data_IF_682092791716
#
_entry.id   IF_682092791716
#
_cell.length_a   1.000
_cell.length_b   1.000
_cell.length_c   1.000
_cell.angle_alpha   90.00
_cell.angle_beta   90.00
_cell.angle_gamma   90.00
#
_symmetry.space_group_name_H-M   'P 1'
#
loop_
_entity.id
_entity.type
_entity.pdbx_description
1 polymer ?
2 polymer ?
#
# COMPACT_ATOMS: atom_id res chain seq x y z
N UNK A 1 -3.63 21.58 -14.22
CA UNK A 1 -2.22 22.01 -14.48
C UNK A 1 -1.43 22.02 -13.17
N UNK A 2 -0.25 21.46 -13.16
CA UNK A 2 0.55 21.44 -11.91
C UNK A 2 -0.29 20.87 -10.76
N UNK A 3 -0.07 19.63 -10.41
CA UNK A 3 -0.87 19.03 -9.31
C UNK A 3 -0.50 19.67 -7.97
N UNK A 4 -1.12 20.76 -7.62
CA UNK A 4 -0.80 21.42 -6.32
C UNK A 4 -1.52 20.65 -5.19
N UNK A 5 -0.83 20.38 -4.11
CA UNK A 5 -1.50 19.63 -3.00
C UNK A 5 -2.16 20.59 -2.00
N UNK A 6 -1.76 21.82 -2.03
CA UNK A 6 -2.29 22.86 -1.16
C UNK A 6 -3.59 23.39 -1.74
N UNK A 7 -4.16 22.63 -2.67
CA UNK A 7 -5.54 22.20 -2.57
C UNK A 7 -5.73 20.87 -3.26
N UNK A 8 -5.16 19.82 -2.69
CA UNK A 8 -5.95 18.66 -2.28
C UNK A 8 -6.04 18.49 -0.77
N UNK A 9 -5.53 19.48 -0.02
CA UNK A 9 -5.55 19.43 1.46
C UNK A 9 -6.94 19.61 2.05
N UNK A 10 -7.64 20.66 1.62
CA UNK A 10 -8.97 20.96 2.15
C UNK A 10 -9.91 19.77 2.26
N UNK A 11 -9.99 18.97 1.20
CA UNK A 11 -10.86 17.80 1.23
C UNK A 11 -10.39 16.80 2.28
N UNK A 12 -9.08 16.66 2.42
CA UNK A 12 -8.54 15.75 3.43
C UNK A 12 -8.84 16.25 4.85
N UNK A 13 -8.56 17.53 5.09
CA UNK A 13 -8.80 18.14 6.40
C UNK A 13 -10.25 17.94 6.85
N UNK A 14 -11.19 18.10 5.91
CA UNK A 14 -12.62 17.92 6.23
C UNK A 14 -12.90 16.44 6.50
N UNK A 15 -12.44 15.55 5.62
CA UNK A 15 -12.66 14.12 5.84
C UNK A 15 -12.11 13.69 7.22
N UNK A 16 -10.89 14.11 7.52
CA UNK A 16 -10.22 13.78 8.76
C UNK A 16 -10.99 14.25 10.00
N UNK A 17 -11.48 15.48 9.98
CA UNK A 17 -12.26 16.02 11.10
C UNK A 17 -13.48 15.13 11.35
N UNK A 18 -14.16 14.78 10.26
CA UNK A 18 -15.36 13.94 10.32
C UNK A 18 -15.00 12.55 10.85
N UNK A 19 -13.92 11.98 10.36
CA UNK A 19 -13.50 10.66 10.81
C UNK A 19 -13.04 10.69 12.27
N UNK A 20 -12.51 11.83 12.72
CA UNK A 20 -12.07 11.94 14.10
C UNK A 20 -13.30 12.03 15.00
N UNK A 21 -14.35 12.70 14.53
CA UNK A 21 -15.58 12.78 15.30
C UNK A 21 -16.20 11.38 15.41
N UNK A 22 -16.24 10.64 14.30
CA UNK A 22 -16.79 9.27 14.31
C UNK A 22 -16.00 8.39 15.25
N UNK A 23 -14.68 8.53 15.20
CA UNK A 23 -13.79 7.72 16.02
C UNK A 23 -14.11 7.93 17.48
N UNK A 24 -14.26 9.20 17.86
CA UNK A 24 -14.56 9.58 19.23
C UNK A 24 -15.87 8.96 19.73
N UNK A 25 -16.92 9.10 18.93
CA UNK A 25 -18.22 8.55 19.30
C UNK A 25 -18.19 7.03 19.42
N UNK A 26 -17.55 6.35 18.47
CA UNK A 26 -17.47 4.90 18.54
C UNK A 26 -16.69 4.48 19.79
N UNK A 27 -15.61 5.19 20.07
CA UNK A 27 -14.79 4.89 21.24
C UNK A 27 -15.63 5.02 22.51
N UNK A 28 -16.38 6.10 22.61
CA UNK A 28 -17.22 6.36 23.76
C UNK A 28 -18.33 5.31 23.91
N UNK A 29 -18.77 4.72 22.80
CA UNK A 29 -19.83 3.71 22.88
C UNK A 29 -19.32 2.30 23.05
N UNK A 30 -18.02 2.09 22.92
CA UNK A 30 -17.47 0.76 23.04
C UNK A 30 -17.62 0.17 24.44
N UNK A 31 -17.88 -1.13 24.49
CA UNK A 31 -18.00 -1.89 25.73
C UNK A 31 -16.71 -2.70 25.72
N UNK A 32 -15.67 -2.20 26.43
CA UNK A 32 -14.36 -2.86 26.49
C UNK A 32 -14.31 -4.39 26.55
N UNK A 33 -15.05 -5.00 27.47
CA UNK A 33 -15.03 -6.45 27.61
C UNK A 33 -15.74 -7.20 26.48
N UNK A 34 -16.63 -6.51 25.78
CA UNK A 34 -17.35 -7.13 24.67
C UNK A 34 -17.54 -6.11 23.55
N UNK A 35 -16.44 -5.59 22.99
CA UNK A 35 -16.50 -4.60 21.91
C UNK A 35 -17.21 -5.10 20.66
N UNK A 36 -18.24 -4.37 20.24
CA UNK A 36 -18.98 -4.72 19.04
C UNK A 36 -18.01 -4.72 17.88
N UNK A 37 -17.86 -5.87 17.23
CA UNK A 37 -16.94 -6.01 16.11
C UNK A 37 -17.11 -4.93 15.05
N UNK A 38 -18.35 -4.61 14.73
CA UNK A 38 -18.64 -3.60 13.72
C UNK A 38 -18.20 -2.19 14.14
N UNK A 39 -18.16 -1.95 15.45
CA UNK A 39 -17.75 -0.64 15.95
C UNK A 39 -16.25 -0.48 15.91
N UNK A 40 -15.53 -1.54 16.28
CA UNK A 40 -14.08 -1.52 16.25
C UNK A 40 -13.63 -1.41 14.81
N UNK A 41 -14.28 -2.14 13.91
CA UNK A 41 -13.90 -2.06 12.50
C UNK A 41 -14.01 -0.64 12.00
N UNK A 42 -15.01 0.10 12.47
CA UNK A 42 -15.19 1.49 12.02
C UNK A 42 -14.08 2.39 12.54
N UNK A 43 -13.64 2.16 13.76
CA UNK A 43 -12.57 2.95 14.36
C UNK A 43 -11.28 2.70 13.60
N UNK A 44 -11.03 1.42 13.33
CA UNK A 44 -9.85 0.99 12.59
C UNK A 44 -9.84 1.60 11.19
N UNK A 45 -10.99 1.56 10.51
CA UNK A 45 -11.07 2.13 9.17
C UNK A 45 -10.86 3.64 9.13
N UNK A 46 -11.37 4.35 10.14
CA UNK A 46 -11.17 5.79 10.20
C UNK A 46 -9.66 6.04 10.34
N UNK A 47 -9.02 5.32 11.26
CA UNK A 47 -7.57 5.45 11.45
C UNK A 47 -6.79 5.11 10.18
N UNK A 48 -7.15 4.01 9.52
CA UNK A 48 -6.47 3.62 8.29
C UNK A 48 -6.61 4.74 7.23
N UNK A 49 -7.80 5.30 7.11
CA UNK A 49 -8.05 6.37 6.14
C UNK A 49 -7.23 7.61 6.44
N UNK A 50 -7.22 8.03 7.70
CA UNK A 50 -6.46 9.21 8.07
C UNK A 50 -4.98 9.00 7.81
N UNK A 51 -4.48 7.80 8.11
CA UNK A 51 -3.07 7.47 7.91
C UNK A 51 -2.64 7.60 6.45
N UNK A 52 -3.45 7.05 5.56
CA UNK A 52 -3.13 7.11 4.14
C UNK A 52 -3.10 8.54 3.64
N UNK A 53 -4.06 9.35 4.09
CA UNK A 53 -4.07 10.75 3.68
C UNK A 53 -2.83 11.45 4.21
N UNK A 54 -2.47 11.14 5.45
CA UNK A 54 -1.29 11.75 6.08
C UNK A 54 -0.03 11.38 5.28
N UNK A 55 0.05 10.13 4.86
CA UNK A 55 1.20 9.70 4.07
C UNK A 55 1.23 10.42 2.73
N UNK A 56 0.11 10.41 2.03
CA UNK A 56 0.04 11.08 0.73
C UNK A 56 0.55 12.52 0.77
N UNK A 57 0.17 13.27 1.80
CA UNK A 57 0.58 14.66 1.88
C UNK A 57 1.82 14.99 2.71
N UNK A 58 2.52 13.96 3.16
CA UNK A 58 3.74 14.20 3.94
C UNK A 58 3.53 14.82 5.31
N UNK A 59 2.44 14.49 5.98
CA UNK A 59 2.16 14.99 7.32
C UNK A 59 2.77 13.95 8.26
N UNK A 60 4.09 13.96 8.31
CA UNK A 60 4.88 13.01 9.10
C UNK A 60 4.35 12.70 10.50
N UNK A 61 4.24 13.73 11.32
CA UNK A 61 3.78 13.53 12.69
C UNK A 61 2.40 12.85 12.79
N UNK A 62 1.46 13.26 11.95
CA UNK A 62 0.14 12.64 12.02
C UNK A 62 0.21 11.19 11.54
N UNK A 63 0.95 10.96 10.46
CA UNK A 63 1.09 9.64 9.89
C UNK A 63 1.62 8.62 10.89
N UNK A 64 2.71 8.97 11.59
CA UNK A 64 3.32 8.07 12.56
C UNK A 64 2.39 7.84 13.74
N UNK A 65 1.74 8.91 14.21
CA UNK A 65 0.82 8.79 15.33
C UNK A 65 -0.31 7.84 14.98
N UNK A 66 -0.94 8.06 13.83
CA UNK A 66 -2.05 7.23 13.38
C UNK A 66 -1.58 5.80 13.08
N UNK A 67 -0.36 5.69 12.58
CA UNK A 67 0.22 4.39 12.25
C UNK A 67 0.23 3.51 13.50
N UNK A 68 0.76 4.04 14.60
CA UNK A 68 0.84 3.27 15.83
C UNK A 68 -0.54 2.92 16.38
N UNK A 69 -1.49 3.85 16.26
CA UNK A 69 -2.82 3.57 16.78
C UNK A 69 -3.47 2.48 15.94
N UNK A 70 -3.32 2.56 14.63
CA UNK A 70 -3.91 1.60 13.70
C UNK A 70 -3.46 0.16 13.97
N UNK A 71 -2.18 -0.03 14.21
CA UNK A 71 -1.65 -1.36 14.50
C UNK A 71 -2.32 -1.89 15.77
N UNK A 72 -2.55 -1.01 16.74
CA UNK A 72 -3.17 -1.41 17.98
C UNK A 72 -4.64 -1.76 17.75
N UNK A 73 -5.33 -0.97 16.94
CA UNK A 73 -6.73 -1.23 16.66
C UNK A 73 -6.87 -2.50 15.85
N UNK A 74 -5.86 -2.83 15.07
CA UNK A 74 -5.89 -4.04 14.27
C UNK A 74 -5.79 -5.23 15.23
N UNK A 75 -4.95 -5.12 16.25
CA UNK A 75 -4.80 -6.19 17.23
C UNK A 75 -6.12 -6.42 17.95
N UNK A 76 -6.73 -5.33 18.41
CA UNK A 76 -7.99 -5.42 19.13
C UNK A 76 -9.13 -5.95 18.29
N UNK A 77 -9.19 -5.57 17.00
CA UNK A 77 -10.27 -6.04 16.17
C UNK A 77 -10.09 -7.50 15.79
N UNK A 78 -8.85 -7.93 15.62
CA UNK A 78 -8.58 -9.32 15.27
C UNK A 78 -8.77 -10.18 16.52
N UNK A 79 -8.99 -9.53 17.65
CA UNK A 79 -9.19 -10.25 18.90
C UNK A 79 -7.88 -10.68 19.57
N UNK A 80 -6.76 -10.20 19.06
CA UNK A 80 -5.45 -10.54 19.62
C UNK A 80 -5.12 -9.74 20.89
N UNK A 81 -5.78 -8.60 21.05
CA UNK A 81 -5.55 -7.78 22.24
C UNK A 81 -6.84 -7.50 22.99
N UNK A 82 -6.75 -7.61 24.31
CA UNK A 82 -7.90 -7.36 25.16
C UNK A 82 -8.00 -5.86 25.41
N UNK A 83 -9.23 -5.34 25.45
CA UNK A 83 -9.43 -3.92 25.72
C UNK A 83 -9.88 -3.78 27.16
N UNK A 84 -9.86 -2.54 27.66
CA UNK A 84 -10.31 -2.20 29.00
C UNK A 84 -10.51 -0.68 29.02
N UNK A 85 -10.90 -0.11 30.15
CA UNK A 85 -11.13 1.32 30.18
C UNK A 85 -9.87 2.16 30.00
N UNK A 86 -8.73 1.67 30.49
CA UNK A 86 -7.47 2.39 30.33
C UNK A 86 -7.09 2.52 28.86
N UNK A 87 -7.21 1.41 28.13
CA UNK A 87 -6.86 1.41 26.71
C UNK A 87 -7.78 2.35 25.93
N UNK A 88 -9.08 2.28 26.19
CA UNK A 88 -10.02 3.16 25.52
C UNK A 88 -9.70 4.63 25.82
N UNK A 89 -9.31 4.91 27.06
CA UNK A 89 -8.95 6.29 27.41
C UNK A 89 -7.70 6.71 26.65
N UNK A 90 -6.78 5.78 26.42
CA UNK A 90 -5.56 6.10 25.67
C UNK A 90 -5.92 6.38 24.22
N UNK A 91 -6.89 5.64 23.68
CA UNK A 91 -7.34 5.86 22.32
C UNK A 91 -7.99 7.24 22.20
N UNK A 92 -8.79 7.62 23.19
CA UNK A 92 -9.45 8.93 23.19
C UNK A 92 -8.40 10.04 23.25
N UNK A 93 -7.37 9.84 24.06
CA UNK A 93 -6.30 10.81 24.17
C UNK A 93 -5.59 10.90 22.83
N UNK A 94 -5.45 9.75 22.16
CA UNK A 94 -4.80 9.70 20.85
C UNK A 94 -5.63 10.48 19.82
N UNK A 95 -6.95 10.34 19.90
CA UNK A 95 -7.87 11.04 18.99
C UNK A 95 -7.70 12.55 19.24
N UNK A 96 -7.67 12.94 20.51
CA UNK A 96 -7.49 14.34 20.88
C UNK A 96 -6.21 14.95 20.28
N UNK A 97 -5.11 14.22 20.40
CA UNK A 97 -3.81 14.68 19.88
C UNK A 97 -3.79 14.74 18.36
N UNK A 98 -4.38 13.74 17.71
CA UNK A 98 -4.43 13.71 16.24
C UNK A 98 -5.19 14.95 15.73
N UNK A 99 -6.25 15.34 16.43
CA UNK A 99 -7.05 16.51 16.07
C UNK A 99 -6.18 17.77 16.16
N UNK A 100 -5.37 17.86 17.20
CA UNK A 100 -4.48 19.01 17.39
C UNK A 100 -3.46 19.04 16.24
N UNK A 101 -2.96 17.87 15.85
CA UNK A 101 -1.98 17.81 14.77
C UNK A 101 -2.63 18.30 13.49
N UNK A 102 -3.83 17.80 13.21
CA UNK A 102 -4.57 18.20 12.02
C UNK A 102 -4.79 19.72 12.03
N UNK A 103 -5.24 20.26 13.17
CA UNK A 103 -5.51 21.69 13.27
C UNK A 103 -4.27 22.54 12.99
N UNK A 104 -3.09 22.00 13.27
CA UNK A 104 -1.86 22.73 13.02
C UNK A 104 -1.64 22.75 11.51
N UNK A 105 -1.76 21.59 10.86
CA UNK A 105 -1.60 21.52 9.41
C UNK A 105 -2.57 22.45 8.68
N UNK A 106 -3.82 22.54 9.17
CA UNK A 106 -4.81 23.43 8.53
C UNK A 106 -4.26 24.86 8.48
N UNK A 107 -3.45 25.22 9.47
CA UNK A 107 -2.89 26.56 9.54
C UNK A 107 -1.47 26.64 8.96
N UNK A 108 -1.05 25.60 8.25
CA UNK A 108 0.30 25.55 7.69
C UNK A 108 1.33 25.69 8.82
N UNK A 109 1.00 25.13 9.98
CA UNK A 109 1.87 25.15 11.15
C UNK A 109 2.33 23.74 11.42
N UNK A 110 3.33 23.61 12.27
CA UNK A 110 3.86 22.32 12.66
C UNK A 110 3.15 21.84 13.92
N UNK A 111 2.81 20.54 14.01
CA UNK A 111 2.14 20.00 15.21
C UNK A 111 3.10 20.11 16.41
N UNK A 112 2.57 19.85 17.61
CA UNK A 112 3.30 19.90 18.88
C UNK A 112 4.27 18.70 18.99
N UNK A 113 5.57 18.97 19.08
CA UNK A 113 6.55 17.89 19.19
C UNK A 113 6.47 17.06 20.46
N UNK A 114 6.24 17.74 21.58
CA UNK A 114 6.16 17.06 22.87
C UNK A 114 4.94 16.14 22.95
N UNK A 115 3.79 16.61 22.46
CA UNK A 115 2.60 15.78 22.50
C UNK A 115 2.81 14.55 21.61
N UNK A 116 3.50 14.76 20.50
CA UNK A 116 3.80 13.67 19.57
C UNK A 116 4.63 12.59 20.26
N UNK A 117 5.70 12.99 20.93
CA UNK A 117 6.58 12.03 21.61
C UNK A 117 5.86 11.31 22.74
N UNK A 118 5.05 12.06 23.48
CA UNK A 118 4.32 11.42 24.55
C UNK A 118 3.31 10.37 24.07
N UNK A 119 2.50 10.71 23.08
CA UNK A 119 1.49 9.77 22.62
C UNK A 119 2.10 8.53 21.96
N UNK A 120 3.15 8.73 21.15
CA UNK A 120 3.81 7.61 20.49
C UNK A 120 4.45 6.69 21.53
N UNK A 121 5.06 7.29 22.55
CA UNK A 121 5.69 6.51 23.61
C UNK A 121 4.65 5.67 24.33
N UNK A 122 3.50 6.26 24.63
CA UNK A 122 2.45 5.55 25.34
C UNK A 122 1.85 4.43 24.48
N UNK A 123 1.68 4.70 23.20
CA UNK A 123 1.12 3.71 22.28
C UNK A 123 2.08 2.54 22.11
N UNK A 124 3.37 2.82 22.10
CA UNK A 124 4.33 1.75 21.94
C UNK A 124 4.49 0.98 23.23
N UNK A 125 4.22 1.64 24.36
CA UNK A 125 4.30 0.95 25.64
C UNK A 125 3.16 -0.07 25.70
N UNK A 126 1.97 0.35 25.29
CA UNK A 126 0.82 -0.53 25.30
C UNK A 126 1.03 -1.75 24.41
N UNK A 127 1.57 -1.54 23.21
CA UNK A 127 1.79 -2.66 22.29
C UNK A 127 2.75 -3.64 22.94
N UNK A 128 3.76 -3.09 23.60
CA UNK A 128 4.75 -3.92 24.28
C UNK A 128 4.04 -4.75 25.34
N UNK A 129 3.21 -4.08 26.15
CA UNK A 129 2.47 -4.75 27.22
C UNK A 129 1.52 -5.79 26.65
N UNK A 130 1.03 -5.52 25.44
CA UNK A 130 0.10 -6.43 24.78
C UNK A 130 0.83 -7.71 24.38
N UNK A 131 2.14 -7.62 24.40
CA UNK A 131 3.03 -8.78 24.24
C UNK A 131 3.21 -9.39 25.64
N UNK A 132 3.35 -10.69 25.71
CA UNK A 132 3.51 -11.35 27.04
C UNK A 132 4.99 -11.57 27.30
N UNK A 133 5.80 -10.60 26.97
CA UNK A 133 7.27 -10.70 27.17
C UNK A 133 7.88 -11.67 26.14
N UNK A 134 8.10 -11.18 24.94
CA UNK A 134 8.69 -12.04 23.87
C UNK A 134 7.86 -13.32 23.64
N UNK A 135 8.13 -13.95 22.52
CA UNK A 135 7.41 -15.20 22.11
C UNK A 135 7.79 -16.39 23.00
N UNK A 136 6.99 -17.44 22.96
CA UNK A 136 7.26 -18.65 23.79
C UNK A 136 8.52 -19.39 23.31
N UNK A 137 9.26 -19.96 24.21
CA UNK A 137 10.50 -20.70 23.83
C UNK A 137 11.41 -19.79 22.98
N UNK A 138 12.64 -20.17 22.80
CA UNK A 138 13.57 -19.33 21.99
C UNK A 138 13.23 -19.48 20.50
N UNK A 139 13.18 -18.39 19.78
CA UNK A 139 12.86 -18.47 18.33
C UNK A 139 14.07 -18.00 17.52
N UNK A 140 14.09 -18.29 16.24
CA UNK A 140 15.25 -17.88 15.41
C UNK A 140 16.54 -18.20 16.16
N UNK A 141 16.57 -19.33 16.81
CA UNK A 141 17.77 -19.75 17.58
C UNK A 141 18.86 -20.29 16.65
N UNK A 142 18.62 -20.21 15.37
CA UNK A 142 19.63 -20.72 14.38
C UNK A 142 19.27 -20.25 12.98
N UNK A 143 18.05 -20.50 12.58
CA UNK A 143 17.59 -20.07 11.21
C UNK A 143 18.18 -18.71 10.81
N UNK A 144 18.54 -17.89 11.75
CA UNK A 144 19.09 -16.54 11.39
C UNK A 144 20.32 -16.67 10.48
N UNK A 145 21.37 -15.94 10.76
CA UNK A 145 22.58 -16.03 9.88
C UNK A 145 22.87 -17.49 9.53
N UNK A 146 22.48 -17.91 8.35
CA UNK A 146 22.74 -19.32 7.93
C UNK A 146 23.86 -19.39 6.90
N UNK A 147 24.54 -20.51 6.84
CA UNK A 147 25.66 -20.66 5.86
C UNK A 147 26.88 -19.85 6.30
N UNK A 148 26.92 -19.41 7.52
CA UNK A 148 28.10 -18.63 7.99
C UNK A 148 28.41 -17.51 6.98
N UNK A 149 29.47 -16.79 7.22
CA UNK A 149 29.86 -15.69 6.30
C UNK A 149 30.37 -16.28 4.98
N UNK A 150 29.68 -16.03 3.90
CA UNK A 150 30.10 -16.59 2.59
C UNK A 150 31.62 -16.50 2.43
N UNK A 151 32.19 -17.26 1.54
CA UNK A 151 33.67 -17.24 1.33
C UNK A 151 34.14 -15.89 0.81
N UNK A 152 33.80 -15.53 -0.40
CA UNK A 152 34.26 -14.21 -0.95
C UNK A 152 33.45 -13.08 -0.30
N UNK A 153 32.18 -12.97 -0.62
CA UNK A 153 31.35 -11.90 0.00
C UNK A 153 29.95 -11.88 -0.63
N UNK A 154 29.88 -11.93 -1.93
CA UNK A 154 28.56 -11.93 -2.62
C UNK A 154 28.69 -12.72 -3.92
N UNK A 155 28.53 -14.01 -3.85
CA UNK A 155 28.66 -14.84 -5.08
C UNK A 155 30.08 -14.69 -5.62
N UNK A 156 30.75 -15.78 -5.87
CA UNK A 156 32.14 -15.70 -6.40
C UNK A 156 32.16 -14.96 -7.74
N UNK A 157 31.21 -15.23 -8.59
CA UNK A 157 31.15 -14.54 -9.91
C UNK A 157 30.03 -15.15 -10.76
N UNK A 158 28.91 -15.45 -10.16
CA UNK A 158 27.80 -16.07 -10.94
C UNK A 158 26.54 -15.18 -10.91
N UNK A 159 26.72 -13.93 -11.23
CA UNK A 159 25.56 -12.99 -11.27
C UNK A 159 24.68 -13.35 -12.48
N UNK A 160 25.27 -14.16 -13.38
CA UNK A 160 24.19 -14.27 -14.32
C UNK A 160 23.96 -12.92 -14.96
N UNK A 161 23.88 -12.93 -16.22
CA UNK A 161 23.63 -11.67 -16.81
C UNK A 161 22.20 -11.73 -17.23
N UNK A 162 21.50 -10.60 -17.10
CA UNK A 162 20.17 -10.62 -17.56
C UNK A 162 20.13 -9.90 -18.83
N UNK A 163 19.60 -10.54 -19.78
CA UNK A 163 19.56 -9.77 -20.95
C UNK A 163 18.15 -9.53 -21.25
N UNK A 164 17.80 -8.23 -21.32
CA UNK A 164 16.48 -7.76 -21.65
C UNK A 164 16.56 -7.34 -23.05
N UNK A 165 16.01 -8.17 -23.83
CA UNK A 165 16.07 -7.86 -25.18
C UNK A 165 14.78 -7.25 -25.58
N UNK A 166 14.88 -6.51 -26.65
CA UNK A 166 13.75 -5.93 -27.26
C UNK A 166 12.90 -4.91 -26.48
N UNK A 167 13.45 -3.75 -26.08
CA UNK A 167 12.68 -2.72 -25.34
C UNK A 167 12.21 -1.53 -26.20
N UNK A 168 11.20 -0.80 -25.68
CA UNK A 168 10.58 0.34 -26.37
C UNK A 168 11.04 1.75 -25.98
N UNK A 169 10.61 2.71 -26.82
CA UNK A 169 10.89 4.13 -26.68
C UNK A 169 10.45 4.62 -25.34
N UNK A 170 11.38 5.11 -24.57
CA UNK A 170 11.06 5.56 -23.25
C UNK A 170 11.08 4.37 -22.29
N UNK A 171 11.02 3.12 -22.82
CA UNK A 171 11.05 1.88 -22.02
C UNK A 171 12.43 1.64 -21.49
N UNK A 172 13.39 2.08 -22.30
CA UNK A 172 14.76 1.96 -21.92
C UNK A 172 14.89 2.68 -20.61
N UNK A 173 14.47 3.95 -20.63
CA UNK A 173 14.47 4.83 -19.49
C UNK A 173 13.60 4.30 -18.37
N UNK A 174 12.39 3.91 -18.72
CA UNK A 174 11.42 3.35 -17.78
C UNK A 174 11.80 1.97 -17.19
N UNK A 175 12.13 0.99 -18.04
CA UNK A 175 12.49 -0.31 -17.52
C UNK A 175 13.73 -0.18 -16.74
N UNK A 176 14.45 0.86 -17.11
CA UNK A 176 15.63 1.18 -16.41
C UNK A 176 15.11 1.63 -15.09
N UNK A 177 14.06 2.43 -15.18
CA UNK A 177 13.39 2.89 -13.98
C UNK A 177 12.72 1.74 -13.18
N UNK A 178 12.16 0.72 -13.83
CA UNK A 178 11.47 -0.39 -13.14
C UNK A 178 12.40 -1.43 -12.55
N UNK A 179 13.38 -1.90 -13.33
CA UNK A 179 14.28 -2.90 -12.80
C UNK A 179 14.90 -2.29 -11.60
N UNK A 180 14.99 -0.93 -11.68
CA UNK A 180 15.52 -0.04 -10.65
C UNK A 180 14.72 -0.04 -9.35
N UNK A 181 13.52 -0.63 -9.39
CA UNK A 181 12.68 -0.77 -8.22
C UNK A 181 12.96 -2.10 -7.51
N UNK A 182 13.24 -3.19 -8.31
CA UNK A 182 13.46 -4.58 -7.84
C UNK A 182 14.86 -4.91 -7.46
N UNK A 183 15.79 -4.31 -8.22
CA UNK A 183 17.19 -4.60 -8.13
C UNK A 183 18.03 -3.41 -8.67
N UNK A 184 19.33 -3.59 -8.80
CA UNK A 184 20.20 -2.51 -9.29
C UNK A 184 20.99 -2.93 -10.48
N UNK A 185 20.93 -2.08 -11.50
CA UNK A 185 21.58 -2.35 -12.76
C UNK A 185 22.82 -1.57 -12.95
N UNK A 186 23.79 -2.30 -13.46
CA UNK A 186 25.10 -1.79 -13.74
C UNK A 186 25.42 -2.10 -15.18
N UNK A 187 26.41 -1.38 -15.74
CA UNK A 187 26.84 -1.62 -17.10
C UNK A 187 25.63 -1.46 -17.94
N UNK A 188 24.97 -0.36 -17.65
CA UNK A 188 23.75 -0.10 -18.29
C UNK A 188 23.93 0.32 -19.69
N UNK A 189 23.86 -0.65 -20.52
CA UNK A 189 23.97 -0.31 -21.87
C UNK A 189 22.59 0.06 -22.35
N UNK A 190 22.40 1.37 -22.51
CA UNK A 190 21.17 1.95 -23.03
C UNK A 190 21.30 2.04 -24.51
N UNK A 191 21.05 0.93 -25.18
CA UNK A 191 21.14 0.95 -26.59
C UNK A 191 19.98 1.74 -27.09
N UNK A 192 19.84 1.79 -28.36
CA UNK A 192 18.70 2.50 -28.77
C UNK A 192 17.50 1.80 -28.18
N UNK A 193 17.59 0.45 -28.13
CA UNK A 193 16.50 -0.42 -27.70
C UNK A 193 16.88 -1.52 -26.75
N UNK A 194 17.98 -1.42 -26.11
CA UNK A 194 18.24 -2.54 -25.30
C UNK A 194 18.75 -2.11 -24.04
N UNK A 195 18.67 -3.07 -23.18
CA UNK A 195 19.08 -2.93 -21.85
C UNK A 195 19.68 -4.23 -21.37
N UNK A 196 20.90 -4.10 -21.13
CA UNK A 196 21.57 -5.20 -20.61
C UNK A 196 22.12 -4.60 -19.45
N UNK A 197 22.32 -5.46 -18.53
CA UNK A 197 22.85 -5.08 -17.32
C UNK A 197 23.19 -6.35 -16.61
N UNK A 198 24.13 -6.22 -15.77
CA UNK A 198 24.43 -7.39 -15.07
C UNK A 198 23.48 -7.44 -13.88
N UNK A 199 23.14 -8.70 -13.50
CA UNK A 199 22.21 -9.08 -12.44
C UNK A 199 22.87 -9.68 -11.20
N UNK A 200 22.46 -9.17 -10.09
CA UNK A 200 22.96 -9.59 -8.80
C UNK A 200 22.67 -11.06 -8.30
N UNK A 201 21.48 -11.61 -8.49
CA UNK A 201 21.17 -12.98 -8.00
C UNK A 201 20.35 -12.96 -6.69
N UNK A 202 19.89 -11.73 -6.38
CA UNK A 202 19.13 -11.36 -5.21
C UNK A 202 17.67 -11.74 -5.27
N UNK A 203 17.30 -12.33 -6.34
CA UNK A 203 15.96 -12.73 -6.43
C UNK A 203 15.91 -14.01 -7.20
N UNK A 204 15.10 -14.96 -6.72
CA UNK A 204 15.04 -16.24 -7.36
C UNK A 204 14.76 -15.99 -8.76
N UNK A 205 15.49 -16.71 -9.57
CA UNK A 205 15.30 -16.54 -10.96
C UNK A 205 13.83 -16.58 -11.23
N UNK A 206 13.19 -17.60 -10.62
CA UNK A 206 11.76 -17.81 -10.69
C UNK A 206 10.94 -16.52 -10.25
N UNK A 207 11.51 -15.65 -9.43
CA UNK A 207 10.73 -14.46 -9.06
C UNK A 207 10.99 -13.21 -9.92
N UNK A 208 12.24 -13.03 -10.38
CA UNK A 208 12.55 -11.84 -11.20
C UNK A 208 11.70 -11.96 -12.37
N UNK A 209 11.72 -13.20 -12.79
CA UNK A 209 10.94 -13.61 -13.87
C UNK A 209 9.53 -13.12 -13.59
N UNK A 210 9.03 -13.52 -12.44
CA UNK A 210 7.70 -13.13 -12.11
C UNK A 210 7.37 -11.61 -12.20
N UNK A 211 8.23 -10.69 -11.76
CA UNK A 211 7.88 -9.23 -11.80
C UNK A 211 8.15 -8.45 -13.07
N UNK A 212 9.21 -8.77 -13.74
CA UNK A 212 9.50 -8.07 -14.96
C UNK A 212 8.36 -8.36 -15.81
N UNK A 213 7.87 -9.57 -15.53
CA UNK A 213 6.74 -10.16 -16.13
C UNK A 213 5.52 -9.24 -15.94
N UNK A 214 5.65 -8.11 -15.20
CA UNK A 214 4.56 -7.12 -15.12
C UNK A 214 4.63 -6.21 -16.34
N UNK A 215 5.82 -6.07 -16.92
CA UNK A 215 6.00 -5.17 -18.06
C UNK A 215 6.46 -5.88 -19.30
N UNK A 216 7.17 -7.00 -19.11
CA UNK A 216 7.81 -7.83 -20.13
C UNK A 216 7.49 -9.37 -19.95
N UNK A 217 8.06 -10.27 -20.79
CA UNK A 217 7.77 -11.74 -20.73
C UNK A 217 8.95 -12.71 -20.47
N UNK A 218 8.64 -13.93 -19.95
CA UNK A 218 9.60 -15.01 -19.58
C UNK A 218 10.71 -15.37 -20.56
N UNK A 219 10.44 -15.21 -21.82
CA UNK A 219 11.48 -15.56 -22.73
C UNK A 219 12.37 -14.36 -23.13
N UNK A 220 11.95 -13.12 -22.72
CA UNK A 220 12.68 -11.88 -23.04
C UNK A 220 13.80 -11.80 -22.12
N UNK A 221 13.70 -12.78 -21.23
CA UNK A 221 14.57 -12.96 -20.13
C UNK A 221 15.45 -14.15 -20.29
N UNK A 222 16.71 -13.86 -20.32
CA UNK A 222 17.64 -14.89 -20.38
C UNK A 222 18.62 -14.65 -19.33
N UNK A 223 18.96 -15.76 -18.73
CA UNK A 223 19.95 -15.84 -17.68
C UNK A 223 21.12 -16.60 -18.25
N UNK A 224 22.23 -15.95 -18.48
CA UNK A 224 23.41 -16.65 -19.03
C UNK A 224 24.64 -15.73 -19.00
N UNK A 225 25.76 -16.24 -18.54
CA UNK A 225 26.99 -15.40 -18.48
C UNK A 225 26.65 -13.98 -17.99
N UNK B 1 -7.17 2.17 -22.50
CA UNK B 1 -7.38 3.60 -22.59
C UNK B 1 -8.82 3.95 -22.81
N UNK B 2 -9.66 3.34 -22.00
CA UNK B 2 -11.03 3.67 -22.06
C UNK B 2 -11.32 4.61 -20.92
N UNK B 3 -11.60 5.85 -21.30
CA UNK B 3 -11.87 6.90 -20.33
C UNK B 3 -13.10 6.61 -19.50
N UNK B 4 -13.73 5.48 -19.84
CA UNK B 4 -14.91 5.00 -19.19
C UNK B 4 -14.68 3.65 -18.44
N UNK B 5 -13.45 3.10 -18.55
CA UNK B 5 -13.09 1.84 -17.88
C UNK B 5 -13.62 1.91 -16.47
N UNK B 6 -14.25 0.80 -16.02
CA UNK B 6 -14.83 0.80 -14.69
C UNK B 6 -13.88 0.44 -13.64
N UNK B 7 -13.55 1.52 -12.99
CA UNK B 7 -12.65 1.48 -11.95
C UNK B 7 -13.35 1.16 -10.68
N UNK B 8 -12.97 0.04 -10.09
CA UNK B 8 -13.47 -0.24 -8.79
C UNK B 8 -12.34 0.32 -8.00
N UNK B 9 -12.54 1.50 -7.47
CA UNK B 9 -11.53 2.10 -6.65
C UNK B 9 -11.82 1.46 -5.29
N UNK B 10 -11.07 0.42 -4.97
CA UNK B 10 -11.33 -0.28 -3.73
C UNK B 10 -10.44 0.36 -2.75
N UNK B 11 -11.07 1.00 -1.82
CA UNK B 11 -10.37 1.69 -0.82
C UNK B 11 -11.35 2.00 0.23
N UNK B 12 -10.94 1.99 1.41
CA UNK B 12 -11.92 2.34 2.36
C UNK B 12 -11.98 3.89 2.63
N UNK B 13 -11.06 4.76 2.01
CA UNK B 13 -10.97 6.28 2.19
C UNK B 13 -11.57 7.22 1.10
N UNK B 14 -12.64 7.92 1.45
CA UNK B 14 -13.39 8.85 0.58
C UNK B 14 -12.67 10.04 -0.17
N UNK B 15 -11.94 10.92 0.51
CA UNK B 15 -11.32 12.05 -0.20
C UNK B 15 -10.37 11.62 -1.29
N UNK B 16 -9.60 10.55 -0.98
CA UNK B 16 -8.64 9.97 -1.94
C UNK B 16 -9.39 9.40 -3.07
N UNK B 17 -10.40 8.67 -2.70
CA UNK B 17 -11.22 8.18 -3.73
C UNK B 17 -11.58 9.42 -4.58
N UNK B 18 -11.86 10.59 -3.91
CA UNK B 18 -12.23 11.91 -4.59
C UNK B 18 -11.14 12.63 -5.40
N UNK B 19 -9.94 12.66 -4.94
CA UNK B 19 -8.97 13.29 -5.82
C UNK B 19 -8.62 12.33 -6.91
N UNK B 20 -8.54 11.02 -6.56
CA UNK B 20 -8.22 10.01 -7.57
C UNK B 20 -9.19 10.30 -8.63
N UNK B 21 -10.38 10.48 -8.16
CA UNK B 21 -11.49 10.84 -9.00
C UNK B 21 -11.20 12.14 -9.76
N UNK B 22 -10.84 13.23 -9.08
CA UNK B 22 -10.58 14.52 -9.78
C UNK B 22 -9.42 14.52 -10.75
N UNK B 23 -8.40 13.74 -10.42
CA UNK B 23 -7.24 13.65 -11.30
C UNK B 23 -7.62 12.83 -12.49
N UNK B 24 -8.35 11.73 -12.21
CA UNK B 24 -8.82 10.94 -13.31
C UNK B 24 -9.49 11.96 -14.20
N UNK B 25 -10.18 12.92 -13.54
CA UNK B 25 -10.92 14.02 -14.20
C UNK B 25 -10.04 14.96 -15.03
N UNK B 26 -9.14 15.67 -14.38
CA UNK B 26 -8.29 16.55 -15.17
C UNK B 26 -7.61 15.82 -16.30
N UNK B 27 -7.53 14.47 -16.20
CA UNK B 27 -6.91 13.65 -17.23
C UNK B 27 -7.95 13.17 -18.17
N UNK B 28 -9.19 13.38 -17.80
CA UNK B 28 -10.25 12.88 -18.62
C UNK B 28 -10.99 11.62 -18.11
N UNK B 29 -10.53 10.87 -17.07
CA UNK B 29 -11.33 9.70 -16.64
C UNK B 29 -12.38 10.12 -15.65
N UNK B 30 -13.61 9.74 -15.90
CA UNK B 30 -14.68 10.16 -15.00
C UNK B 30 -15.55 9.02 -14.43
N UNK B 31 -15.32 7.76 -14.86
CA UNK B 31 -16.11 6.59 -14.43
C UNK B 31 -15.48 5.78 -13.29
N UNK B 32 -15.76 6.23 -12.08
CA UNK B 32 -15.16 5.66 -10.93
C UNK B 32 -16.13 5.23 -9.87
N UNK B 33 -16.01 3.97 -9.42
CA UNK B 33 -16.84 3.42 -8.34
C UNK B 33 -15.98 3.15 -7.14
N UNK B 34 -16.61 3.17 -6.01
CA UNK B 34 -15.90 3.00 -4.79
C UNK B 34 -16.36 1.75 -3.98
N UNK B 35 -15.42 1.01 -3.39
CA UNK B 35 -15.81 -0.14 -2.57
C UNK B 35 -15.02 0.00 -1.36
N UNK B 36 -15.52 -0.54 -0.28
CA UNK B 36 -14.80 -0.42 0.92
C UNK B 36 -13.99 -1.59 1.38
N UNK B 37 -14.18 -2.88 0.85
CA UNK B 37 -13.37 -4.10 1.28
C UNK B 37 -13.44 -5.32 0.37
N UNK B 38 -12.63 -6.36 0.74
CA UNK B 38 -12.48 -7.64 0.01
C UNK B 38 -13.75 -8.55 0.01
N UNK B 39 -14.47 -8.69 1.12
CA UNK B 39 -15.71 -9.50 1.12
C UNK B 39 -16.73 -8.69 0.33
N UNK B 40 -16.77 -7.33 0.61
CA UNK B 40 -17.60 -6.32 -0.07
C UNK B 40 -17.23 -6.31 -1.52
N UNK B 41 -15.93 -6.27 -1.78
CA UNK B 41 -15.48 -6.30 -3.14
C UNK B 41 -15.77 -7.65 -3.74
N UNK B 42 -15.50 -8.76 -2.98
CA UNK B 42 -15.71 -10.18 -3.41
C UNK B 42 -17.17 -10.42 -3.55
N UNK B 43 -17.92 -9.83 -2.66
CA UNK B 43 -19.33 -9.91 -2.79
C UNK B 43 -19.69 -9.17 -4.04
N UNK B 44 -19.20 -7.90 -4.12
CA UNK B 44 -19.35 -6.98 -5.27
C UNK B 44 -18.84 -7.58 -6.56
N UNK B 45 -17.76 -8.30 -6.45
CA UNK B 45 -17.12 -8.96 -7.57
C UNK B 45 -17.82 -10.26 -7.88
N UNK B 46 -18.47 -10.86 -6.85
CA UNK B 46 -19.22 -12.12 -7.04
C UNK B 46 -20.38 -11.81 -7.90
N UNK B 47 -20.59 -10.51 -7.99
CA UNK B 47 -21.54 -9.92 -8.90
C UNK B 47 -20.85 -9.93 -10.25
N UNK B 48 -20.01 -8.93 -10.49
CA UNK B 48 -19.25 -8.81 -11.71
C UNK B 48 -19.27 -7.40 -12.24
N UNK B 49 -18.78 -7.23 -13.47
CA UNK B 49 -18.75 -5.93 -14.16
C UNK B 49 -17.46 -5.16 -13.95
N UNK B 50 -16.71 -5.58 -12.95
CA UNK B 50 -15.47 -4.92 -12.65
C UNK B 50 -14.36 -5.21 -13.63
N UNK B 51 -13.70 -4.15 -14.08
CA UNK B 51 -12.65 -4.36 -15.07
C UNK B 51 -11.27 -4.03 -14.57
N UNK B 52 -11.23 -3.09 -13.68
CA UNK B 52 -9.99 -2.70 -13.20
C UNK B 52 -10.13 -2.61 -11.75
N UNK B 53 -9.37 -3.39 -11.08
CA UNK B 53 -9.45 -3.21 -9.70
C UNK B 53 -8.29 -2.32 -9.40
N UNK B 54 -8.59 -1.15 -8.87
CA UNK B 54 -7.59 -0.23 -8.41
C UNK B 54 -7.85 -0.53 -6.98
N UNK B 55 -7.09 -1.48 -6.52
CA UNK B 55 -7.36 -1.95 -5.24
C UNK B 55 -6.27 -1.52 -4.39
N UNK B 56 -6.69 -0.90 -3.37
CA UNK B 56 -5.79 -0.54 -2.40
C UNK B 56 -5.31 -1.87 -1.78
N UNK B 57 -4.13 -1.93 -1.32
CA UNK B 57 -3.67 -3.18 -0.79
C UNK B 57 -4.42 -3.68 0.44
N UNK B 58 -4.88 -2.75 1.26
CA UNK B 58 -5.47 -3.11 2.51
C UNK B 58 -6.86 -2.71 2.72
N UNK B 59 -7.60 -3.73 3.24
CA UNK B 59 -9.01 -3.74 3.61
C UNK B 59 -9.45 -4.90 4.54
N UNK B 60 -10.52 -4.65 5.27
CA UNK B 60 -11.07 -5.62 6.20
C UNK B 60 -11.87 -6.77 5.56
N UNK B 61 -12.00 -7.94 6.31
CA UNK B 61 -12.74 -9.20 5.99
C UNK B 61 -12.02 -10.16 5.04
N UNK B 62 -11.31 -9.53 4.14
CA UNK B 62 -10.49 -10.17 3.16
C UNK B 62 -9.73 -9.03 2.47
N UNK B 63 -8.41 -9.13 2.44
CA UNK B 63 -7.60 -8.09 1.86
C UNK B 63 -7.38 -8.24 0.39
N UNK B 64 -6.54 -7.33 -0.14
CA UNK B 64 -6.10 -7.33 -1.51
C UNK B 64 -5.63 -8.72 -2.02
N UNK B 65 -4.68 -9.40 -1.38
CA UNK B 65 -4.22 -10.72 -1.90
C UNK B 65 -5.13 -11.94 -1.68
N UNK B 66 -5.84 -12.02 -0.58
CA UNK B 66 -6.71 -13.18 -0.34
C UNK B 66 -7.76 -13.06 -1.32
N UNK B 67 -8.05 -11.76 -1.54
CA UNK B 67 -8.99 -11.32 -2.53
C UNK B 67 -8.40 -11.87 -3.80
N UNK B 68 -7.16 -11.51 -4.05
CA UNK B 68 -6.46 -12.01 -5.22
C UNK B 68 -6.29 -13.59 -5.28
N UNK B 69 -6.08 -14.33 -4.19
CA UNK B 69 -5.88 -15.83 -4.30
C UNK B 69 -7.13 -16.62 -4.37
N UNK B 70 -8.11 -16.05 -3.75
CA UNK B 70 -9.35 -16.68 -3.74
C UNK B 70 -9.85 -16.46 -5.08
N UNK B 71 -9.54 -15.23 -5.54
CA UNK B 71 -9.88 -14.80 -6.88
C UNK B 71 -9.21 -15.81 -7.77
N UNK B 72 -7.98 -16.14 -7.49
CA UNK B 72 -7.28 -17.11 -8.30
C UNK B 72 -7.58 -18.66 -8.13
N UNK B 73 -8.02 -19.18 -6.96
CA UNK B 73 -8.31 -20.65 -6.82
C UNK B 73 -9.73 -20.96 -7.20
N UNK B 74 -10.44 -19.88 -7.44
CA UNK B 74 -11.81 -19.94 -7.83
C UNK B 74 -11.85 -20.02 -9.31
N UNK B 75 -12.69 -20.88 -9.82
CA UNK B 75 -12.77 -21.01 -11.24
C UNK B 75 -12.99 -19.68 -11.95
N UNK B 76 -14.10 -19.03 -11.63
CA UNK B 76 -14.55 -17.81 -12.29
C UNK B 76 -13.78 -16.49 -12.26
N UNK B 77 -13.09 -16.16 -11.20
CA UNK B 77 -12.46 -14.84 -11.20
C UNK B 77 -10.99 -14.90 -11.37
N UNK B 78 -10.48 -16.10 -11.50
CA UNK B 78 -9.07 -16.32 -11.55
C UNK B 78 -8.17 -15.35 -12.33
N UNK B 79 -8.66 -14.52 -13.29
CA UNK B 79 -7.70 -13.65 -14.04
C UNK B 79 -7.91 -12.07 -14.10
N UNK B 80 -8.69 -11.51 -13.21
CA UNK B 80 -8.94 -10.05 -13.18
C UNK B 80 -7.65 -9.22 -13.01
N UNK B 81 -7.52 -8.01 -13.69
CA UNK B 81 -6.34 -7.14 -13.50
C UNK B 81 -6.51 -6.38 -12.25
N UNK B 82 -5.58 -6.53 -11.45
CA UNK B 82 -5.68 -5.87 -10.24
C UNK B 82 -4.48 -4.98 -10.24
N UNK B 83 -4.72 -3.64 -10.15
CA UNK B 83 -3.67 -2.63 -10.08
C UNK B 83 -3.57 -2.44 -8.65
N UNK B 84 -2.58 -3.01 -8.10
CA UNK B 84 -2.56 -2.81 -6.74
C UNK B 84 -2.10 -1.37 -6.54
N UNK B 85 -2.83 -0.63 -5.78
CA UNK B 85 -2.40 0.71 -5.51
C UNK B 85 -1.65 0.57 -4.26
N UNK B 86 -0.50 1.10 -4.31
CA UNK B 86 0.32 1.02 -3.19
C UNK B 86 0.79 2.45 -2.83
N UNK B 87 0.99 2.67 -1.55
CA UNK B 87 1.44 3.95 -1.12
C UNK B 87 2.91 4.14 -1.48
N UNK B 88 3.62 3.01 -1.68
CA UNK B 88 5.04 3.05 -2.02
C UNK B 88 5.46 1.83 -2.84
N UNK B 89 6.44 2.05 -3.72
CA UNK B 89 6.99 1.03 -4.62
C UNK B 89 7.88 -0.05 -3.96
N UNK B 90 7.26 -1.08 -3.34
CA UNK B 90 8.04 -2.14 -2.67
C UNK B 90 8.02 -3.54 -3.31
N UNK B 91 9.22 -4.09 -3.44
CA UNK B 91 9.54 -5.40 -4.04
C UNK B 91 8.67 -6.66 -3.71
N UNK B 92 8.50 -7.02 -2.44
CA UNK B 92 7.78 -8.24 -2.06
C UNK B 92 6.32 -8.14 -2.38
N UNK B 93 5.85 -6.88 -2.26
CA UNK B 93 4.50 -6.55 -2.58
C UNK B 93 4.40 -6.73 -4.03
N UNK B 94 5.38 -6.14 -4.69
CA UNK B 94 5.49 -6.25 -6.09
C UNK B 94 5.58 -7.76 -6.51
N UNK B 95 6.36 -8.58 -5.81
CA UNK B 95 6.50 -10.02 -6.10
C UNK B 95 5.37 -10.92 -5.60
N UNK B 96 4.90 -10.69 -4.42
CA UNK B 96 3.85 -11.55 -3.95
C UNK B 96 2.71 -11.32 -4.87
N UNK B 97 2.61 -10.03 -5.27
CA UNK B 97 1.59 -9.61 -6.18
C UNK B 97 1.79 -10.44 -7.39
N UNK B 98 3.04 -10.53 -7.80
CA UNK B 98 3.43 -11.36 -8.91
C UNK B 98 3.16 -12.91 -8.73
N UNK B 99 3.57 -13.57 -7.63
CA UNK B 99 3.37 -15.03 -7.50
C UNK B 99 1.95 -15.51 -7.29
N UNK B 100 1.13 -14.65 -6.70
CA UNK B 100 -0.25 -15.00 -6.46
C UNK B 100 -1.05 -14.61 -7.65
N UNK B 101 -0.37 -13.94 -8.64
CA UNK B 101 -0.98 -13.46 -9.89
C UNK B 101 -1.45 -11.96 -10.03
N UNK B 102 -0.86 -10.88 -9.42
CA UNK B 102 -1.34 -9.46 -9.68
C UNK B 102 -0.90 -8.86 -11.03
N UNK B 103 -1.59 -7.80 -11.49
CA UNK B 103 -1.28 -7.16 -12.78
C UNK B 103 -0.31 -5.95 -12.79
N UNK B 104 -0.28 -5.15 -11.78
CA UNK B 104 0.63 -4.03 -11.84
C UNK B 104 0.50 -3.27 -10.57
N UNK B 105 1.25 -2.14 -10.46
CA UNK B 105 1.18 -1.34 -9.25
C UNK B 105 1.42 0.21 -9.52
N UNK B 106 0.88 1.09 -8.66
CA UNK B 106 1.09 2.56 -8.77
C UNK B 106 1.20 3.19 -7.43
N UNK B 107 1.90 4.35 -7.38
CA UNK B 107 2.12 5.07 -6.15
C UNK B 107 1.41 6.44 -6.03
N UNK B 108 0.55 6.62 -5.01
CA UNK B 108 -0.14 7.90 -4.81
C UNK B 108 0.77 8.80 -4.01
N UNK B 109 0.62 10.15 -4.09
CA UNK B 109 -0.33 10.80 -4.94
C UNK B 109 0.39 11.12 -6.19
N UNK B 110 -0.32 11.05 -7.23
CA UNK B 110 0.29 11.32 -8.46
C UNK B 110 -0.37 12.55 -9.10
N UNK B 111 0.29 13.14 -10.09
CA UNK B 111 -0.29 14.27 -10.75
C UNK B 111 -1.08 13.61 -11.75
N UNK B 112 -1.83 14.44 -12.38
CA UNK B 112 -2.59 13.97 -13.46
C UNK B 112 -1.61 13.36 -14.45
N UNK B 113 -0.50 14.05 -14.65
CA UNK B 113 0.49 13.55 -15.59
C UNK B 113 1.05 12.14 -15.29
N UNK B 114 1.35 11.83 -14.03
CA UNK B 114 1.86 10.50 -13.69
C UNK B 114 0.85 9.34 -13.79
N UNK B 115 -0.28 9.52 -13.15
CA UNK B 115 -1.29 8.48 -13.22
C UNK B 115 -1.41 8.11 -14.66
N UNK B 116 -1.31 9.16 -15.47
CA UNK B 116 -1.37 9.06 -16.91
C UNK B 116 -0.40 7.99 -17.44
N UNK B 117 0.87 8.08 -17.10
CA UNK B 117 1.79 7.05 -17.59
C UNK B 117 1.61 5.54 -17.13
N UNK B 118 1.24 5.29 -15.86
CA UNK B 118 1.12 3.90 -15.32
C UNK B 118 0.01 3.12 -15.91
N UNK B 119 -1.05 3.83 -16.09
CA UNK B 119 -2.17 3.21 -16.63
C UNK B 119 -1.80 2.66 -17.98
N UNK B 120 -1.09 3.51 -18.71
CA UNK B 120 -0.63 3.18 -20.05
C UNK B 120 0.08 1.82 -20.20
N UNK B 121 1.06 1.55 -19.34
CA UNK B 121 1.77 0.28 -19.42
C UNK B 121 0.97 -1.01 -19.12
N UNK B 122 0.03 -0.99 -18.14
CA UNK B 122 -0.74 -2.21 -17.83
C UNK B 122 -1.58 -2.50 -18.98
N UNK B 123 -2.15 -1.41 -19.43
CA UNK B 123 -2.93 -1.45 -20.58
C UNK B 123 -2.06 -2.17 -21.59
N UNK B 124 -0.84 -1.66 -21.71
CA UNK B 124 0.10 -2.25 -22.66
C UNK B 124 0.30 -3.78 -22.54
N UNK B 125 0.76 -4.26 -21.36
CA UNK B 125 1.06 -5.67 -21.08
C UNK B 125 -0.10 -6.66 -21.12
N UNK B 126 -1.28 -6.21 -20.76
CA UNK B 126 -2.41 -7.11 -20.73
C UNK B 126 -3.03 -7.16 -22.05
N UNK B 127 -2.64 -6.16 -22.81
CA UNK B 127 -3.15 -6.00 -24.14
C UNK B 127 -4.37 -5.10 -24.11
N UNK B 128 -4.23 -3.98 -23.44
CA UNK B 128 -5.29 -3.02 -23.36
C UNK B 128 -4.73 -1.64 -23.67
#
# INVERSE_FOLDING_TARGET
MSMDISDFYQTFFDEADELLADMEQHLLDLVPESPDAEQLNAIFRAAHSIKGGAGTFGFTILQETTHLMENLLDEARRGEMQLNTDIINLFLETKDIMQEQLDAYKNSEEPDAASFEYICNALRQLALEAKGETPSAVTRLSVVAKSEPQDEQSRSQSPRRIILSRLKAGEVDLLEEELGHLTTLTDVVKGADSLSAILPGDIAEDDITAVLCFVIEADQITFET
ADKELKFLVVDDFSTMRRIVRNLLKELGFNNVEEAEDGVDALNKLQAGGYGFVISDWNMPNMDGLELLKTIRADGAMSALPVLMVTAEAKKENIIAAAQAGASGYVVKPFTAATLEEKLNKIFEKLGM
#
